data_IF_068474715884
#
_entry.id   IF_068474715884
#
_cell.length_a   1.000
_cell.length_b   1.000
_cell.length_c   1.000
_cell.angle_alpha   90.00
_cell.angle_beta   90.00
_cell.angle_gamma   90.00
#
_symmetry.space_group_name_H-M   'P 1'
#
loop_
_entity.id
_entity.type
_entity.pdbx_description
1 polymer ?
#
# COMPACT_ATOMS: atom_id res chain seq x y z
N UNK A 1 -52.96 -59.87 12.22
CA UNK A 1 -52.08 -59.60 10.60
C UNK A 1 -51.88 -58.39 10.55
N UNK A 2 -52.69 -57.37 10.73
CA UNK A 2 -52.66 -55.78 10.97
C UNK A 2 -50.83 -55.39 11.55
N UNK A 3 -51.42 -55.51 12.88
CA UNK A 3 -49.81 -55.35 13.87
C UNK A 3 -48.65 -56.16 13.34
N UNK A 4 -48.05 -56.98 12.24
CA UNK A 4 -47.33 -57.30 11.54
C UNK A 4 -46.67 -56.75 10.59
N UNK A 5 -48.28 -56.21 9.76
CA UNK A 5 -47.53 -55.53 8.78
C UNK A 5 -47.14 -53.85 9.23
N UNK A 6 -47.70 -53.49 10.39
CA UNK A 6 -47.10 -52.23 10.76
C UNK A 6 -46.04 -52.13 11.48
N UNK A 7 -45.72 -53.21 11.95
CA UNK A 7 -44.32 -53.69 12.56
C UNK A 7 -43.35 -53.09 11.07
N UNK A 8 -43.36 -54.06 10.57
CA UNK A 8 -42.32 -54.37 8.94
C UNK A 8 -42.20 -52.78 8.68
N UNK A 9 -43.42 -52.18 8.19
CA UNK A 9 -43.11 -50.53 7.66
C UNK A 9 -42.77 -49.88 8.67
N UNK A 10 -43.17 -49.80 9.71
CA UNK A 10 -41.97 -49.22 10.81
C UNK A 10 -40.52 -49.26 10.93
N UNK A 11 -40.10 -50.76 10.41
CA UNK A 11 -38.68 -50.91 10.60
C UNK A 11 -38.58 -50.86 9.21
N UNK A 12 -38.97 -50.27 8.18
CA UNK A 12 -38.77 -49.74 7.07
C UNK A 12 -38.54 -48.28 7.39
N UNK A 13 -39.17 -48.03 7.71
CA UNK A 13 -39.01 -46.45 7.96
C UNK A 13 -38.24 -46.05 9.14
N UNK A 14 -37.56 -46.47 9.93
CA UNK A 14 -36.73 -46.78 10.41
C UNK A 14 -34.98 -46.41 10.21
N UNK A 15 -35.08 -48.05 9.14
CA UNK A 15 -33.92 -47.69 8.28
C UNK A 15 -33.70 -46.80 6.69
N UNK A 16 -34.95 -46.48 6.13
CA UNK A 16 -34.88 -44.83 5.82
C UNK A 16 -34.35 -43.95 6.30
N UNK A 17 -34.37 -43.66 7.54
CA UNK A 17 -34.19 -42.56 8.36
C UNK A 17 -33.08 -42.80 8.82
N UNK A 18 -32.56 -43.58 9.02
CA UNK A 18 -30.93 -44.19 9.56
C UNK A 18 -30.07 -43.45 8.51
N UNK A 19 -30.20 -44.28 7.13
CA UNK A 19 -29.60 -43.55 5.98
C UNK A 19 -29.38 -41.96 5.33
N UNK A 20 -30.89 -41.17 6.38
CA UNK A 20 -30.81 -39.84 6.31
C UNK A 20 -30.09 -39.47 7.22
N UNK A 21 -29.75 -39.94 8.09
CA UNK A 21 -28.98 -39.13 8.99
C UNK A 21 -27.73 -39.43 9.14
N UNK A 22 -27.17 -40.42 8.13
CA UNK A 22 -25.60 -40.86 7.73
C UNK A 22 -25.65 -39.54 6.78
N UNK A 23 -26.23 -39.28 5.46
CA UNK A 23 -26.08 -39.08 4.51
C UNK A 23 -26.54 -37.01 5.07
N UNK A 24 -26.76 -36.44 6.35
CA UNK A 24 -26.78 -35.38 7.29
C UNK A 24 -25.44 -35.04 7.58
N UNK A 25 -25.08 -36.13 8.22
CA UNK A 25 -23.86 -36.14 9.24
C UNK A 25 -22.80 -35.83 8.52
N UNK A 26 -22.55 -36.59 6.88
CA UNK A 26 -21.71 -36.41 5.60
C UNK A 26 -21.95 -35.55 5.02
N UNK A 27 -23.11 -34.18 4.78
CA UNK A 27 -23.24 -33.49 4.29
C UNK A 27 -22.36 -31.82 5.06
N UNK A 28 -22.92 -32.46 6.54
CA UNK A 28 -22.33 -30.97 7.67
C UNK A 28 -20.56 -31.27 7.83
N UNK A 29 -20.22 -32.57 7.75
CA UNK A 29 -18.53 -32.39 7.55
C UNK A 29 -18.24 -31.48 5.98
N UNK A 30 -18.54 -31.91 4.77
CA UNK A 30 -18.83 -31.68 3.44
C UNK A 30 -18.44 -30.00 3.60
N UNK A 31 -19.93 -29.63 4.13
CA UNK A 31 -19.89 -27.95 4.86
C UNK A 31 -18.68 -27.34 5.36
N UNK A 32 -18.77 -27.90 6.36
CA UNK A 32 -17.24 -27.37 7.33
C UNK A 32 -16.30 -27.13 6.79
N UNK A 33 -15.86 -28.43 6.22
CA UNK A 33 -14.47 -28.26 5.60
C UNK A 33 -14.40 -27.45 4.32
N UNK A 34 -15.50 -27.64 2.80
CA UNK A 34 -15.53 -26.13 1.90
C UNK A 34 -15.96 -24.55 2.32
N UNK A 35 -16.01 -24.73 4.03
CA UNK A 35 -16.07 -23.13 4.48
C UNK A 35 -14.63 -23.00 4.97
N UNK A 36 -14.23 -23.91 5.54
CA UNK A 36 -12.79 -23.74 5.83
C UNK A 36 -11.86 -23.54 4.83
N UNK A 37 -11.57 -24.42 3.89
CA UNK A 37 -10.61 -24.03 2.97
C UNK A 37 -10.66 -22.91 2.07
N UNK A 38 -12.28 -22.18 1.85
CA UNK A 38 -12.70 -21.46 1.63
C UNK A 38 -11.91 -19.81 2.49
N UNK A 39 -12.37 -19.81 4.10
CA UNK A 39 -11.33 -18.98 4.48
C UNK A 39 -9.98 -18.71 4.34
N UNK A 40 -9.15 -20.28 4.22
CA UNK A 40 -7.87 -20.21 4.35
C UNK A 40 -7.47 -19.85 2.84
N UNK A 41 -8.26 -19.92 1.78
CA UNK A 41 -7.90 -19.10 0.49
C UNK A 41 -8.06 -17.45 0.56
N UNK A 42 -9.10 -17.19 1.67
CA UNK A 42 -9.34 -15.95 1.38
C UNK A 42 -8.27 -15.29 2.06
N UNK A 43 -8.00 -15.41 2.82
CA UNK A 43 -6.57 -15.28 3.88
C UNK A 43 -5.20 -15.48 3.54
N UNK A 44 -4.89 -16.06 2.19
CA UNK A 44 -3.43 -15.82 1.26
C UNK A 44 -3.82 -15.08 0.48
N UNK A 45 -5.30 -14.36 -0.05
CA UNK A 45 -5.86 -13.95 -1.10
C UNK A 45 -5.53 -12.44 -0.92
N UNK A 46 -5.65 -12.02 0.65
CA UNK A 46 -6.07 -10.65 1.35
C UNK A 46 -4.55 -10.26 1.73
N UNK A 47 -3.58 -11.62 2.24
CA UNK A 47 -2.18 -11.53 2.49
C UNK A 47 -1.33 -11.20 1.03
N UNK A 48 -1.38 -11.32 0.10
CA UNK A 48 -0.81 -11.24 -0.88
C UNK A 48 -1.09 -9.81 -1.79
N UNK A 49 -2.17 -9.38 -1.61
CA UNK A 49 -2.77 -8.29 -1.77
C UNK A 49 -2.15 -6.95 -0.94
N UNK A 50 -1.85 -7.17 0.55
CA UNK A 50 -1.50 -6.50 1.32
C UNK A 50 0.10 -6.42 1.23
N UNK A 51 0.93 -7.31 0.90
CA UNK A 51 1.85 -7.57 0.85
C UNK A 51 2.95 -7.00 -0.49
N UNK A 52 2.10 -6.48 -1.85
CA UNK A 52 1.87 -6.05 -2.94
C UNK A 52 1.51 -4.38 -2.33
N UNK A 53 0.78 -4.16 -2.18
CA UNK A 53 0.50 -2.72 -1.29
C UNK A 53 1.86 -2.14 -0.04
N UNK A 54 2.68 -2.96 0.53
CA UNK A 54 3.51 -2.97 1.55
C UNK A 54 4.55 -2.61 0.71
N UNK A 55 4.85 -3.55 -0.62
CA UNK A 55 6.09 -3.42 -1.29
C UNK A 55 5.54 -2.01 -1.84
N UNK A 56 4.78 -1.67 -2.69
CA UNK A 56 4.82 -0.07 -3.36
C UNK A 56 5.35 1.19 -2.08
N UNK A 57 4.33 1.09 -1.38
CA UNK A 57 4.48 2.25 -0.08
C UNK A 57 6.19 2.15 0.55
N UNK A 58 7.08 0.74 0.38
CA UNK A 58 8.32 0.61 0.50
C UNK A 58 8.93 1.78 -0.97
N UNK A 59 8.71 1.27 -2.07
CA UNK A 59 9.08 2.08 -3.38
C UNK A 59 8.96 3.28 -3.18
N UNK A 60 7.99 3.86 -2.77
CA UNK A 60 7.47 5.65 -2.79
C UNK A 60 8.15 6.06 -1.99
N UNK A 61 8.22 5.26 -0.54
CA UNK A 61 8.85 5.84 0.87
C UNK A 61 10.53 5.79 0.30
N UNK A 62 11.37 4.83 -0.23
CA UNK A 62 12.84 5.18 -0.97
C UNK A 62 12.98 6.65 -1.80
N UNK A 63 12.22 6.55 -2.89
CA UNK A 63 12.22 7.17 -3.73
C UNK A 63 12.32 8.70 -3.24
N UNK A 64 11.47 9.33 -2.12
CA UNK A 64 11.27 10.09 -1.50
C UNK A 64 12.49 10.36 -0.84
N UNK A 65 13.36 9.77 0.05
CA UNK A 65 14.22 9.47 0.63
C UNK A 65 15.84 9.94 -0.22
N UNK A 66 15.54 9.27 -1.43
CA UNK A 66 16.51 9.33 -2.12
C UNK A 66 16.71 11.11 -3.04
N UNK A 67 15.77 11.21 -3.41
CA UNK A 67 15.65 12.71 -3.53
C UNK A 67 15.66 13.89 -2.63
N UNK A 68 15.32 13.95 -1.62
CA UNK A 68 15.79 14.46 -0.53
C UNK A 68 16.92 14.31 -0.17
N UNK A 69 18.00 13.05 -0.30
CA UNK A 69 19.56 13.14 -0.31
C UNK A 69 20.02 13.46 -1.60
N UNK A 70 19.59 13.58 -2.47
CA UNK A 70 20.49 14.26 -3.48
C UNK A 70 20.49 15.65 -3.37
N UNK A 71 18.97 16.66 -3.20
CA UNK A 71 18.62 17.93 -2.80
C UNK A 71 19.96 18.17 -1.32
N UNK A 72 19.93 17.60 -0.51
CA UNK A 72 20.79 17.86 0.25
C UNK A 72 22.57 17.94 0.09
N UNK A 73 22.72 16.95 -0.48
CA UNK A 73 24.00 17.09 -1.36
C UNK A 73 24.12 17.73 -2.47
N UNK A 74 23.28 18.47 -2.85
CA UNK A 74 23.55 19.81 -3.96
C UNK A 74 23.75 20.45 -3.51
N UNK A 75 22.57 21.13 -2.15
CA UNK A 75 22.62 22.27 -0.79
C UNK A 75 23.88 22.38 -0.40
N UNK A 76 24.29 21.50 0.10
CA UNK A 76 25.71 21.26 0.51
C UNK A 76 27.07 21.99 0.37
N UNK A 77 26.93 21.49 -1.38
CA UNK A 77 27.53 21.75 -2.08
C UNK A 77 27.77 22.95 -2.73
N UNK A 78 26.80 23.69 -2.76
CA UNK A 78 26.18 24.86 -2.89
C UNK A 78 27.10 26.36 -1.69
N UNK A 79 26.94 25.33 -0.57
CA UNK A 79 26.82 25.79 0.48
C UNK A 79 28.29 26.25 0.83
N UNK A 80 29.36 25.16 0.64
CA UNK A 80 30.56 25.28 0.87
C UNK A 80 31.29 26.30 -0.32
N UNK A 81 30.99 26.05 -1.38
CA UNK A 81 31.66 26.62 -2.76
C UNK A 81 31.17 28.58 -2.16
N UNK A 82 30.09 28.53 -1.85
CA UNK A 82 29.75 30.01 -1.29
C UNK A 82 30.89 31.02 0.01
N UNK A 83 30.78 29.21 0.79
CA UNK A 83 31.91 29.60 2.00
C UNK A 83 32.95 29.77 2.09
N UNK A 84 33.67 29.31 0.63
CA UNK A 84 34.54 29.40 0.13
C UNK A 84 35.01 30.90 -0.66
N UNK A 85 34.38 31.71 -1.38
CA UNK A 85 34.27 32.59 -1.88
C UNK A 85 33.55 33.75 -0.91
N UNK A 86 33.46 33.38 0.00
CA UNK A 86 33.17 34.55 1.10
C UNK A 86 34.28 34.41 2.03
N UNK A 87 35.26 33.32 2.16
CA UNK A 87 36.33 33.48 2.91
C UNK A 87 37.55 34.18 1.91
N UNK A 88 37.40 33.64 0.74
CA UNK A 88 38.55 34.41 -0.39
C UNK A 88 38.22 35.80 -0.57
N UNK A 89 36.95 36.18 -0.48
CA UNK A 89 36.51 38.07 -0.75
C UNK A 89 37.04 38.68 0.87
N UNK A 90 36.54 37.62 2.02
CA UNK A 90 37.30 38.45 3.61
C UNK A 90 39.24 38.44 3.59
N UNK A 91 39.62 37.34 2.90
CA UNK A 91 40.90 37.59 2.91
C UNK A 91 41.43 39.11 1.82
N UNK A 92 40.92 38.81 0.85
CA UNK A 92 41.03 40.29 -0.56
C UNK A 92 41.01 41.15 0.52
N UNK A 93 39.82 41.47 1.17
CA UNK A 93 39.59 42.85 1.77
C UNK A 93 40.44 42.99 2.63
N UNK A 94 40.96 42.31 3.37
CA UNK A 94 41.90 42.27 4.52
C UNK A 94 43.53 42.80 3.79
N UNK A 95 43.68 42.05 2.97
CA UNK A 95 44.70 42.30 1.87
C UNK A 95 45.22 44.03 1.13
N UNK A 96 43.71 43.94 0.63
CA UNK A 96 44.06 45.86 0.56
C UNK A 96 43.95 46.22 1.47
N UNK A 97 43.36 46.35 2.86
CA UNK A 97 43.32 46.99 3.46
C UNK A 97 44.97 47.51 3.63
N UNK A 98 45.30 46.36 4.04
CA UNK A 98 46.96 46.41 3.97
C UNK A 98 47.79 47.03 3.61
N UNK A 99 47.36 46.74 1.82
CA UNK A 99 48.46 47.27 1.31
C UNK A 99 47.85 48.95 1.46
N UNK A 100 46.95 49.42 1.18
CA UNK A 100 46.53 50.89 1.25
C UNK A 100 47.34 51.51 2.49
N UNK A 101 47.81 50.98 3.31
CA UNK A 101 48.55 51.73 4.46
C UNK A 101 50.06 51.32 4.19
N UNK A 102 50.71 51.06 3.04
CA UNK A 102 52.30 50.91 2.67
C UNK A 102 52.49 52.22 2.18
N UNK A 103 53.63 52.25 2.51
CA UNK A 103 54.71 53.45 2.01
C UNK A 103 55.78 53.36 0.90
N UNK A 104 55.34 51.97 0.64
CA UNK A 104 56.51 51.68 -0.26
C UNK A 104 55.68 51.48 -1.78
N UNK A 105 55.70 52.45 -2.72
CA UNK A 105 55.30 52.64 -3.37
C UNK A 105 55.59 52.04 -4.70
N UNK A 106 56.78 51.01 -4.49
CA UNK A 106 57.02 49.94 -5.74
C UNK A 106 56.10 49.07 -5.46
N UNK A 107 56.27 48.19 -3.94
CA UNK A 107 55.68 46.97 -3.67
C UNK A 107 54.01 47.53 -3.21
N UNK A 108 53.12 48.93 -3.34
CA UNK A 108 52.19 49.02 -3.81
C UNK A 108 51.78 48.47 -5.39
N UNK A 109 52.68 49.14 -5.95
CA UNK A 109 52.35 49.10 -7.04
C UNK A 109 52.49 47.53 -8.30
N UNK A 110 52.95 46.56 -7.21
CA UNK A 110 53.43 45.31 -7.76
C UNK A 110 52.65 44.08 -7.36
N UNK A 111 51.77 44.41 -5.96
CA UNK A 111 50.63 44.11 -5.56
C UNK A 111 49.06 43.94 -5.93
N UNK A 112 49.22 45.44 -5.86
CA UNK A 112 48.23 46.20 -6.87
C UNK A 112 47.60 45.30 -7.71
N UNK A 113 48.75 45.19 -8.68
CA UNK A 113 48.67 44.80 -10.19
C UNK A 113 47.85 42.95 -9.99
N UNK A 114 48.62 42.50 -8.97
CA UNK A 114 48.30 41.08 -8.71
C UNK A 114 47.16 40.84 -8.42
N UNK A 115 46.57 41.68 -7.06
CA UNK A 115 45.00 41.74 -7.07
C UNK A 115 43.92 42.06 -7.87
N UNK A 116 44.43 43.22 -8.70
CA UNK A 116 43.71 43.26 -9.77
C UNK A 116 43.27 42.18 -11.05
N UNK A 117 44.42 41.40 -11.24
CA UNK A 117 44.38 40.53 -12.40
C UNK A 117 43.37 39.49 -11.81
N UNK A 118 43.67 39.09 -10.43
CA UNK A 118 43.09 37.89 -9.52
C UNK A 118 41.32 38.07 -9.68
N UNK A 119 40.94 39.73 -9.61
CA UNK A 119 39.34 39.97 -9.92
C UNK A 119 38.86 39.33 -11.07
N UNK A 120 39.43 38.56 -11.86
CA UNK A 120 38.91 37.95 -13.36
C UNK A 120 38.00 36.67 -12.74
N UNK A 121 37.75 36.72 -11.45
CA UNK A 121 36.96 35.39 -11.17
C UNK A 121 35.37 37.10 -11.16
N UNK A 122 34.78 37.03 -12.46
CA UNK A 122 33.58 37.47 -12.74
C UNK A 122 32.38 36.81 -11.91
N UNK A 123 31.66 37.46 -11.26
CA UNK A 123 30.07 37.04 -10.78
C UNK A 123 29.42 35.71 -10.93
N UNK A 124 30.42 34.55 -10.56
CA UNK A 124 30.17 33.50 -11.28
C UNK A 124 29.48 32.12 -9.48
N UNK A 125 28.68 33.00 -8.73
CA UNK A 125 26.77 32.20 -7.97
C UNK A 125 26.42 33.31 -8.15
N UNK A 126 26.04 33.04 -9.28
CA UNK A 126 24.39 33.38 -9.94
C UNK A 126 23.66 31.82 -9.78
N UNK A 127 23.53 31.21 -8.98
CA UNK A 127 22.64 30.12 -8.55
C UNK A 127 20.98 30.53 -8.69
N UNK A 128 20.45 30.75 -9.13
CA UNK A 128 19.09 30.67 -8.83
C UNK A 128 18.59 29.75 -7.90
N UNK A 129 18.17 30.11 -6.33
CA UNK A 129 17.27 28.91 -5.78
C UNK A 129 16.20 28.67 -6.53
N UNK A 130 16.40 27.06 -6.88
CA UNK A 130 15.10 26.52 -7.45
C UNK A 130 14.26 26.17 -6.52
N UNK A 131 12.95 26.61 -6.65
CA UNK A 131 11.86 25.84 -5.41
C UNK A 131 12.26 25.08 -5.08
N UNK A 132 11.64 24.42 -3.73
CA UNK A 132 12.10 23.37 -3.04
C UNK A 132 11.63 22.63 -3.82
N UNK A 133 11.55 21.45 -3.82
CA UNK A 133 10.72 20.56 -4.22
C UNK A 133 9.79 19.88 -3.47
N UNK A 134 8.51 20.55 -4.31
CA UNK A 134 6.88 20.26 -3.85
C UNK A 134 6.85 18.72 -3.24
N UNK A 135 6.76 18.07 -2.53
CA UNK A 135 6.25 16.74 -2.85
C UNK A 135 4.79 16.59 -2.09
N UNK A 136 4.03 17.90 -2.44
CA UNK A 136 2.70 18.08 -2.49
C UNK A 136 2.27 17.22 -3.44
N UNK A 137 2.83 17.15 -5.28
CA UNK A 137 2.73 16.38 -5.97
C UNK A 137 2.80 14.92 -6.07
N UNK A 138 3.55 14.27 -5.23
CA UNK A 138 3.15 12.72 -4.49
C UNK A 138 2.71 12.85 -3.60
N UNK A 139 2.32 13.46 -2.62
CA UNK A 139 1.14 13.67 -1.27
C UNK A 139 -0.61 13.84 -2.64
N UNK A 140 -0.43 14.19 -3.47
CA UNK A 140 -2.28 14.62 -4.42
C UNK A 140 -2.29 13.63 -5.10
N UNK A 141 -0.79 12.58 -5.74
CA UNK A 141 -1.33 11.48 -6.38
C UNK A 141 -1.64 10.10 -5.65
N UNK A 142 -1.00 10.43 -4.64
CA UNK A 142 -1.09 9.21 -3.37
C UNK A 142 -2.65 9.42 -2.91
N UNK A 143 -3.07 10.40 -2.49
CA UNK A 143 -4.77 10.65 -2.35
C UNK A 143 -5.73 9.95 -2.89
N UNK A 144 -5.11 10.50 -4.60
CA UNK A 144 -5.94 9.89 -5.55
C UNK A 144 -5.80 8.60 -5.67
N UNK A 145 -4.62 8.14 -5.60
CA UNK A 145 -4.91 6.85 -5.62
C UNK A 145 -5.76 6.12 -4.58
N UNK A 146 -5.49 6.50 -3.41
CA UNK A 146 -6.53 6.13 -1.62
C UNK A 146 -7.74 6.05 -2.53
N UNK A 147 -8.01 7.43 -3.07
CA UNK A 147 -9.73 7.54 -3.66
C UNK A 147 -10.14 6.41 -4.17
N UNK A 148 -9.40 5.80 -5.29
CA UNK A 148 -9.24 5.46 -6.86
C UNK A 148 -9.41 3.59 -6.07
N UNK A 149 -8.95 3.68 -4.91
CA UNK A 149 -8.20 2.32 -4.66
C UNK A 149 -10.00 2.22 -3.68
N UNK A 150 -10.59 2.75 -2.72
CA UNK A 150 -11.38 2.62 -1.63
C UNK A 150 -12.38 2.32 -2.79
N UNK A 151 -13.03 3.38 -3.92
CA UNK A 151 -14.46 3.23 -4.85
C UNK A 151 -14.20 1.55 -5.68
N UNK A 152 -12.93 1.30 -6.28
CA UNK A 152 -12.72 -0.35 -6.49
C UNK A 152 -12.76 -1.17 -5.50
N UNK A 153 -13.02 -1.13 -4.50
CA UNK A 153 -12.95 -2.17 -3.51
C UNK A 153 -14.35 -2.31 -3.47
N UNK A 154 -14.88 -1.02 -2.72
CA UNK A 154 -16.39 -0.86 -2.90
C UNK A 154 -17.04 -1.94 -4.25
N UNK A 155 -16.79 -1.22 -5.46
CA UNK A 155 -17.41 -2.20 -6.32
C UNK A 155 -16.95 -3.61 -6.78
N UNK A 156 -15.85 -4.13 -6.02
CA UNK A 156 -15.83 -5.13 -6.23
C UNK A 156 -15.84 -6.10 -5.01
N UNK A 157 -16.17 -5.79 -3.69
CA UNK A 157 -16.68 -6.38 -2.64
C UNK A 157 -18.52 -6.36 -3.22
N UNK A 158 -19.05 -5.83 -3.56
CA UNK A 158 -20.18 -5.50 -3.63
C UNK A 158 -20.82 -6.94 -4.48
N UNK A 159 -19.71 -7.42 -5.88
CA UNK A 159 -20.22 -8.67 -6.32
C UNK A 159 -19.81 -10.06 -6.00
N UNK A 160 -19.83 -9.94 -4.79
CA UNK A 160 -19.06 -11.05 -3.83
C UNK A 160 -20.40 -11.63 -3.72
N UNK A 161 -20.58 -13.05 -3.89
CA UNK A 161 -21.88 -13.47 -4.15
C UNK A 161 -22.49 -14.23 -2.05
N UNK A 162 -23.84 -13.21 -1.63
CA UNK A 162 -24.27 -13.70 -0.12
C UNK A 162 -24.41 -14.78 -0.15
N UNK A 163 -25.23 -15.16 -1.10
CA UNK A 163 -25.84 -16.56 -0.69
C UNK A 163 -25.88 -18.28 -1.31
N UNK A 164 -24.52 -18.28 -1.82
CA UNK A 164 -24.52 -19.69 -2.38
C UNK A 164 -23.83 -20.41 -1.53
N UNK A 165 -23.69 -20.66 -0.29
CA UNK A 165 -23.25 -21.39 0.84
C UNK A 165 -24.62 -21.79 1.30
N UNK A 166 -25.62 -21.11 0.77
CA UNK A 166 -27.04 -21.86 1.67
C UNK A 166 -27.78 -22.93 1.08
N UNK A 167 -27.75 -22.98 -0.47
CA UNK A 167 -28.76 -23.14 -1.51
C UNK A 167 -28.86 -24.72 -1.99
N UNK A 168 -27.75 -25.41 -1.42
CA UNK A 168 -27.17 -26.93 -1.95
C UNK A 168 -27.65 -27.96 -0.70
N UNK A 169 -27.29 -27.16 0.39
CA UNK A 169 -27.28 -28.21 1.54
C UNK A 169 -28.35 -29.00 1.89
N UNK A 170 -29.43 -28.68 2.22
CA UNK A 170 -30.67 -29.71 2.59
C UNK A 170 -31.88 -28.75 2.48
N UNK A 171 -32.62 -29.15 1.16
CA UNK A 171 -33.87 -29.08 0.92
C UNK A 171 -34.83 -30.28 1.74
N UNK A 172 -35.51 -29.56 2.78
CA UNK A 172 -36.56 -30.17 3.56
C UNK A 172 -37.68 -30.57 2.42
N UNK A 173 -37.83 -31.58 1.92
CA UNK A 173 -39.14 -32.15 1.39
C UNK A 173 -39.94 -32.59 2.53
N UNK A 174 -40.84 -31.23 2.63
CA UNK A 174 -42.05 -32.02 3.78
C UNK A 174 -43.00 -33.42 2.73
N UNK A 175 -42.93 -34.46 2.93
CA UNK A 175 -44.14 -35.22 2.78
C UNK A 175 -45.17 -35.17 3.66
N UNK A 176 -46.44 -34.39 2.20
CA UNK A 176 -47.78 -34.21 2.84
C UNK A 176 -48.23 -35.04 4.13
N UNK A 177 -48.55 -34.60 4.80
CA UNK A 177 -49.21 -35.47 5.71
C UNK A 177 -50.43 -35.11 5.33
N UNK A 178 -51.34 -37.15 4.91
CA UNK A 178 -52.48 -37.48 4.70
C UNK A 178 -53.58 -36.38 5.14
N UNK A 179 -54.26 -35.36 4.70
CA UNK A 179 -55.32 -34.61 5.31
C UNK A 179 -56.61 -35.14 5.75
N UNK A 180 -56.68 -36.57 5.07
CA UNK A 180 -57.83 -37.15 5.15
C UNK A 180 -58.14 -38.47 5.46
N UNK A 181 -59.13 -39.24 5.71
CA UNK A 181 -58.67 -40.62 6.06
C UNK A 181 -59.09 -41.43 4.82
N UNK A 182 -59.61 -40.97 3.46
CA UNK A 182 -59.40 -41.29 2.38
C UNK A 182 -58.08 -41.18 1.64
N UNK A 183 -57.37 -40.22 2.08
CA UNK A 183 -55.99 -40.31 1.29
C UNK A 183 -55.02 -41.09 2.20
N UNK A 184 -55.34 -41.22 3.52
CA UNK A 184 -54.62 -42.71 4.62
C UNK A 184 -54.99 -44.12 4.15
N UNK A 185 -56.14 -44.26 3.19
CA UNK A 185 -56.39 -45.59 2.97
C UNK A 185 -56.51 -45.74 1.27
N UNK A 186 -55.59 -45.15 0.66
CA UNK A 186 -55.00 -45.77 -1.02
C UNK A 186 -53.83 -46.32 -0.83
#
# INVERSE_FOLDING_TARGET
>A
KKLKEERRQSQQRIREKQKKVEELKWSVIRIKSRAQTAVEKNEIIFTEMISSVEKKRSEVTERIRAQEKAELSRAERLLEQLEQEVADLKRRVTEQEQLSHTQDHIHFLQNFQSLCVSSGHKDSCRFTLREPISFGRIMNSLSELKTRFEEFCEDEFHKIPRDDVAAAAVQKISASVPKSREEFLK
#
